data_IF_102991115347
#
_entry.id   IF_102991115347
#
_cell.length_a   1.000
_cell.length_b   1.000
_cell.length_c   1.000
_cell.angle_alpha   90.00
_cell.angle_beta   90.00
_cell.angle_gamma   90.00
#
_symmetry.space_group_name_H-M   'P 1'
#
loop_
_entity.id
_entity.type
_entity.pdbx_description
1 polymer ?
#
# COMPACT_ATOMS: atom_id res chain seq x y z
N UNK A 1 -10.03 -66.05 -33.68
CA UNK A 1 -11.04 -65.09 -33.75
C UNK A 1 -10.09 -63.78 -33.10
N UNK A 2 -9.54 -62.92 -33.81
CA UNK A 2 -8.90 -61.98 -33.61
C UNK A 2 -9.34 -60.94 -33.46
N UNK A 3 -9.06 -59.96 -31.69
CA UNK A 3 -9.67 -58.74 -31.67
C UNK A 3 -8.36 -58.41 -31.11
N UNK A 4 -7.70 -56.96 -31.79
CA UNK A 4 -6.94 -55.80 -31.50
C UNK A 4 -7.35 -55.17 -30.66
N UNK A 5 -7.08 -54.61 -29.97
CA UNK A 5 -7.12 -52.84 -29.01
C UNK A 5 -6.62 -52.27 -29.26
N UNK A 6 -6.63 -50.73 -29.91
CA UNK A 6 -5.36 -50.24 -30.49
C UNK A 6 -5.53 -48.84 -29.23
N UNK A 7 -4.01 -48.78 -29.06
CA UNK A 7 -4.06 -47.59 -27.61
C UNK A 7 -3.96 -46.57 -28.62
N UNK A 8 -4.77 -45.49 -27.89
CA UNK A 8 -4.62 -44.23 -28.01
C UNK A 8 -3.85 -43.23 -27.50
N UNK A 9 -2.17 -42.91 -28.20
CA UNK A 9 -1.60 -42.06 -27.62
C UNK A 9 -1.54 -40.28 -27.89
N UNK A 10 -2.00 -39.21 -26.66
CA UNK A 10 -2.16 -38.49 -27.04
C UNK A 10 -1.23 -37.50 -26.94
N UNK A 11 -0.58 -37.14 -28.16
CA UNK A 11 0.82 -36.28 -28.56
C UNK A 11 0.10 -35.17 -27.87
N UNK A 12 1.21 -34.33 -27.43
CA UNK A 12 0.83 -33.05 -27.11
C UNK A 12 1.33 -32.31 -28.17
N UNK A 13 0.65 -30.99 -28.26
CA UNK A 13 1.23 -30.67 -29.54
C UNK A 13 2.68 -29.63 -29.23
N UNK A 14 2.98 -29.30 -30.75
CA UNK A 14 4.60 -28.36 -30.71
C UNK A 14 4.33 -27.40 -30.18
N UNK A 15 5.31 -26.57 -29.73
CA UNK A 15 5.69 -25.03 -29.64
C UNK A 15 5.52 -24.19 -31.04
N UNK A 16 4.72 -23.23 -30.87
CA UNK A 16 4.82 -22.40 -32.18
C UNK A 16 6.08 -21.06 -31.75
N UNK A 17 6.97 -21.42 -32.73
CA UNK A 17 8.03 -20.53 -32.92
C UNK A 17 7.93 -18.89 -32.71
N UNK A 18 9.00 -18.81 -32.03
CA UNK A 18 9.26 -17.22 -32.26
C UNK A 18 9.18 -16.62 -33.77
N UNK A 19 8.60 -15.48 -34.20
CA UNK A 19 8.52 -14.78 -35.58
C UNK A 19 7.95 -13.14 -34.53
N UNK A 20 8.90 -12.16 -35.21
CA UNK A 20 8.91 -10.80 -34.74
C UNK A 20 8.57 -10.53 -33.63
N UNK A 21 9.68 -9.40 -32.84
CA UNK A 21 9.61 -7.99 -32.54
C UNK A 21 10.05 -6.68 -32.86
N UNK A 22 8.66 -6.47 -34.16
CA UNK A 22 9.16 -5.11 -34.29
C UNK A 22 9.22 -3.70 -33.12
N UNK A 23 10.22 -3.42 -33.34
CA UNK A 23 10.49 -1.81 -32.70
C UNK A 23 9.31 -1.05 -32.13
N UNK A 24 9.33 -1.07 -30.65
CA UNK A 24 8.35 -0.73 -29.88
C UNK A 24 8.55 -0.02 -28.62
N UNK A 25 10.03 1.03 -29.76
CA UNK A 25 10.12 2.05 -28.65
C UNK A 25 8.78 3.22 -27.75
N UNK A 26 8.01 2.51 -27.52
CA UNK A 26 7.49 3.54 -27.06
C UNK A 26 8.17 3.59 -25.80
N UNK A 27 8.65 5.03 -25.52
CA UNK A 27 8.83 5.23 -24.85
C UNK A 27 7.83 5.13 -23.44
N UNK A 28 8.21 4.21 -22.33
CA UNK A 28 6.94 3.90 -21.52
C UNK A 28 7.05 5.44 -20.49
N UNK A 29 5.71 5.56 -20.70
CA UNK A 29 5.41 7.02 -19.91
C UNK A 29 5.64 6.85 -18.64
N UNK A 30 7.06 8.04 -18.12
CA UNK A 30 7.58 8.13 -17.01
C UNK A 30 5.98 7.77 -16.19
N UNK A 31 6.00 7.09 -15.36
CA UNK A 31 4.77 6.98 -14.57
C UNK A 31 4.78 7.60 -13.35
N UNK A 32 5.77 7.85 -13.04
CA UNK A 32 6.26 9.42 -12.21
C UNK A 32 6.53 10.56 -13.25
N UNK A 33 5.47 11.36 -13.52
CA UNK A 33 5.45 12.82 -13.47
C UNK A 33 5.91 12.83 -12.06
N UNK A 34 6.93 13.79 -11.36
CA UNK A 34 6.95 14.22 -10.10
C UNK A 34 5.53 15.29 -10.08
N UNK A 35 5.33 14.61 -8.96
CA UNK A 35 3.76 15.80 -8.43
C UNK A 35 4.10 17.40 -8.45
N UNK A 36 3.87 17.92 -9.14
CA UNK A 36 4.03 19.26 -9.41
C UNK A 36 3.80 19.93 -7.62
N UNK A 37 3.67 19.64 -6.70
CA UNK A 37 3.66 20.22 -5.43
C UNK A 37 4.76 19.58 -5.05
N UNK A 38 6.25 19.51 -5.48
CA UNK A 38 7.24 19.50 -4.59
C UNK A 38 7.77 20.89 -4.66
N UNK A 39 7.29 21.55 -3.63
CA UNK A 39 8.26 23.14 -3.49
C UNK A 39 9.31 23.08 -2.87
N UNK A 40 10.41 23.71 -2.86
CA UNK A 40 11.53 24.37 -2.45
C UNK A 40 11.02 24.79 -0.73
N UNK A 41 12.42 24.59 -0.11
CA UNK A 41 12.20 25.10 1.59
C UNK A 41 12.41 26.31 0.98
N UNK A 42 11.76 27.49 2.10
CA UNK A 42 12.03 28.22 2.44
C UNK A 42 13.63 29.12 3.12
N UNK A 43 14.36 29.88 2.84
CA UNK A 43 15.89 29.41 3.10
C UNK A 43 15.63 29.92 5.00
N UNK A 44 16.29 28.93 5.01
CA UNK A 44 16.18 28.59 6.62
C UNK A 44 15.42 27.60 7.48
N UNK A 45 14.78 27.66 6.58
CA UNK A 45 13.43 26.21 7.04
C UNK A 45 14.23 24.95 6.44
N UNK A 46 13.82 23.38 7.58
CA UNK A 46 14.33 22.12 6.95
C UNK A 46 12.97 21.86 6.19
N UNK A 47 13.55 21.07 4.66
CA UNK A 47 12.53 20.13 4.03
C UNK A 47 12.04 19.43 4.78
N UNK A 48 10.73 19.03 4.95
CA UNK A 48 10.31 17.97 4.86
C UNK A 48 10.42 16.89 4.55
N UNK A 49 10.53 17.11 3.03
CA UNK A 49 10.55 15.57 2.49
C UNK A 49 12.24 15.21 3.06
N UNK A 50 13.34 15.78 3.54
CA UNK A 50 14.32 15.58 4.29
C UNK A 50 14.08 13.82 4.96
N UNK A 51 12.60 13.78 5.69
CA UNK A 51 12.69 12.85 6.52
C UNK A 51 12.38 11.62 6.12
N UNK A 52 12.00 11.75 4.87
CA UNK A 52 11.34 10.75 3.45
C UNK A 52 12.18 9.96 2.97
N UNK A 53 13.16 11.09 2.63
CA UNK A 53 14.28 10.59 1.72
C UNK A 53 14.73 9.24 1.44
N UNK A 54 14.87 8.35 2.36
CA UNK A 54 15.43 7.39 2.69
C UNK A 54 14.29 5.95 2.20
N UNK A 55 12.73 6.17 2.01
CA UNK A 55 12.14 5.65 1.32
C UNK A 55 12.00 5.32 0.05
N UNK A 56 12.38 4.34 -0.69
CA UNK A 56 13.20 4.27 -1.62
C UNK A 56 11.11 4.71 -2.79
N UNK A 57 11.07 4.51 -4.04
CA UNK A 57 10.28 4.19 -4.93
C UNK A 57 9.56 2.98 -4.96
N UNK A 58 8.36 3.02 -4.67
CA UNK A 58 7.53 1.15 -4.86
C UNK A 58 8.35 0.63 -6.17
N UNK A 59 8.47 0.66 -7.06
CA UNK A 59 9.23 -0.24 -8.19
C UNK A 59 10.46 -0.47 -7.64
N UNK A 60 11.45 0.57 -7.21
CA UNK A 60 12.80 0.26 -6.70
C UNK A 60 12.30 -0.42 -5.37
N UNK A 61 12.05 -0.27 -4.47
CA UNK A 61 11.40 -1.25 -2.68
C UNK A 61 10.94 -2.23 -3.67
N UNK A 62 10.11 -2.87 -4.58
CA UNK A 62 9.49 -3.51 -5.12
C UNK A 62 10.25 -4.80 -5.92
N UNK A 63 11.55 -4.21 -6.32
CA UNK A 63 12.35 -4.95 -7.38
C UNK A 63 13.11 -5.59 -6.15
N UNK A 64 13.53 -4.62 -4.90
CA UNK A 64 14.61 -4.97 -4.42
C UNK A 64 13.97 -5.66 -3.28
N UNK A 65 12.98 -6.06 -2.90
CA UNK A 65 11.80 -7.27 -2.02
C UNK A 65 12.10 -8.23 -2.37
N UNK A 66 11.58 -8.20 -4.54
CA UNK A 66 11.69 -9.97 -4.51
C UNK A 66 13.20 -10.33 -4.91
N UNK A 67 14.42 -9.68 -5.17
CA UNK A 67 15.23 -9.79 -5.09
C UNK A 67 16.07 -10.81 -4.56
N UNK A 68 15.84 -11.63 -4.04
CA UNK A 68 16.27 -12.40 -2.79
C UNK A 68 16.33 -13.51 -3.84
N UNK A 69 17.41 -14.40 -4.07
CA UNK A 69 17.54 -15.31 -4.59
C UNK A 69 16.96 -16.75 -3.40
N UNK A 70 15.81 -17.58 -4.72
CA UNK A 70 15.36 -18.25 -3.92
C UNK A 70 16.06 -19.63 -3.01
N UNK A 71 17.47 -19.55 -3.77
CA UNK A 71 18.29 -21.12 -3.20
C UNK A 71 19.00 -20.45 -2.01
N UNK A 72 18.92 -19.29 -1.33
CA UNK A 72 19.87 -18.65 -0.17
C UNK A 72 18.61 -17.91 0.77
N UNK A 73 19.13 -18.93 2.09
CA UNK A 73 18.47 -17.79 3.09
C UNK A 73 18.73 -16.76 3.26
N UNK A 74 17.92 -15.59 3.91
CA UNK A 74 16.65 -15.84 3.77
C UNK A 74 15.67 -16.30 2.59
N UNK A 75 14.99 -17.37 2.65
CA UNK A 75 14.16 -17.71 1.24
C UNK A 75 13.10 -16.65 1.34
N UNK A 76 12.35 -15.97 0.62
CA UNK A 76 11.30 -14.92 0.23
C UNK A 76 10.40 -15.73 -0.62
N UNK A 77 9.27 -15.86 0.04
CA UNK A 77 8.66 -16.92 -0.49
C UNK A 77 6.85 -16.07 -0.64
N UNK A 78 6.83 -14.96 -0.94
CA UNK A 78 5.67 -14.21 -1.06
C UNK A 78 4.40 -14.44 -2.44
N UNK A 79 3.35 -15.04 -2.49
CA UNK A 79 2.88 -15.04 -3.49
C UNK A 79 3.17 -13.91 -4.86
N UNK A 80 3.42 -14.34 -5.35
CA UNK A 80 3.83 -13.48 -6.77
C UNK A 80 2.13 -12.50 -7.53
N UNK A 81 0.91 -12.96 -6.84
CA UNK A 81 -0.15 -12.55 -7.00
C UNK A 81 -0.60 -11.10 -5.47
N UNK A 82 0.05 -11.36 -4.52
CA UNK A 82 0.09 -10.32 -4.01
C UNK A 82 1.17 -9.22 -3.99
N UNK A 83 1.90 -9.56 -4.49
CA UNK A 83 2.92 -8.74 -5.10
C UNK A 83 2.29 -7.96 -6.21
N UNK A 84 1.70 -8.83 -7.46
CA UNK A 84 1.59 -7.77 -8.53
C UNK A 84 -0.26 -6.77 -8.05
N UNK A 85 -1.47 -7.01 -7.14
CA UNK A 85 -1.85 -6.22 -6.76
C UNK A 85 -1.12 -5.04 -5.63
N UNK A 86 -0.09 -5.25 -5.16
CA UNK A 86 0.61 -4.22 -4.57
C UNK A 86 1.66 -3.35 -5.68
N UNK A 87 2.10 -3.53 -6.56
CA UNK A 87 2.50 -3.52 -7.74
C UNK A 87 1.89 -2.26 -8.43
N UNK A 88 0.68 -3.31 -8.92
CA UNK A 88 -0.24 -2.58 -10.21
C UNK A 88 -1.68 -2.83 -9.39
N UNK A 89 -2.24 -1.80 -8.35
CA UNK A 89 -3.58 -1.90 -7.92
C UNK A 89 -4.72 -1.84 -8.76
N UNK A 90 -5.72 -2.69 -9.41
CA UNK A 90 -6.06 -2.11 -10.12
C UNK A 90 -7.72 -1.77 -9.50
N UNK A 91 -7.85 -1.11 -8.75
CA UNK A 91 -8.33 -0.39 -7.75
C UNK A 91 -9.90 -0.55 -8.50
N UNK A 92 -10.22 -0.21 -9.66
CA UNK A 92 -11.61 -0.14 -10.35
C UNK A 92 -12.27 -1.66 -10.48
N UNK A 93 -11.43 -2.60 -9.88
CA UNK A 93 -11.96 -3.91 -9.78
C UNK A 93 -12.23 -4.86 -8.07
N UNK A 94 -12.93 -5.45 -8.23
CA UNK A 94 -13.28 -5.99 -6.56
C UNK A 94 -11.96 -5.97 -5.73
N UNK A 95 -12.23 -5.61 -4.34
CA UNK A 95 -10.88 -6.13 -3.59
C UNK A 95 -10.52 -7.45 -3.46
N UNK A 96 -8.97 -7.81 -3.93
CA UNK A 96 -8.73 -9.56 -3.33
C UNK A 96 -9.20 -9.98 -2.09
N UNK A 97 -9.54 -10.97 -1.88
CA UNK A 97 -9.72 -11.45 -0.45
C UNK A 97 -8.48 -11.82 0.18
N UNK A 98 -7.82 -10.74 0.76
CA UNK A 98 -6.67 -10.79 1.31
C UNK A 98 -6.33 -11.96 2.74
N UNK A 99 -7.54 -12.27 3.28
CA UNK A 99 -7.21 -13.29 3.94
C UNK A 99 -6.95 -14.62 3.06
N UNK A 100 -7.59 -15.14 2.37
CA UNK A 100 -7.51 -16.14 1.37
C UNK A 100 -5.93 -16.35 1.00
N UNK A 101 -5.67 -14.84 0.69
CA UNK A 101 -4.24 -14.75 0.30
C UNK A 101 -3.31 -15.39 1.51
N UNK A 102 -3.66 -14.54 2.38
CA UNK A 102 -2.87 -14.59 3.41
C UNK A 102 -2.94 -16.46 3.54
N UNK A 103 -3.63 -17.08 3.45
CA UNK A 103 -3.49 -18.64 4.06
C UNK A 103 -2.58 -19.40 3.24
N UNK A 104 -1.75 -18.61 1.90
CA UNK A 104 -0.74 -19.53 1.74
C UNK A 104 0.33 -19.74 2.76
N UNK A 105 0.37 -18.63 3.43
CA UNK A 105 1.99 -18.61 4.56
C UNK A 105 0.89 -19.88 5.91
N UNK A 106 0.40 -20.30 5.60
CA UNK A 106 0.33 -21.38 6.65
C UNK A 106 0.46 -22.77 5.95
N UNK A 107 0.25 -22.75 4.73
CA UNK A 107 0.72 -24.28 3.57
C UNK A 107 1.74 -25.05 3.96
N UNK A 108 2.24 -26.06 4.09
CA UNK A 108 3.54 -26.27 4.55
C UNK A 108 4.55 -26.42 3.20
N UNK A 109 3.91 -25.79 2.14
CA UNK A 109 4.70 -25.79 1.34
C UNK A 109 5.69 -24.43 1.38
N UNK A 110 4.96 -23.24 1.86
CA UNK A 110 5.49 -22.48 1.88
C UNK A 110 6.91 -22.34 2.77
N UNK A 111 7.97 -22.34 2.56
CA UNK A 111 9.32 -22.15 2.83
C UNK A 111 9.05 -20.98 4.03
N UNK A 112 9.54 -21.15 5.52
CA UNK A 112 9.53 -20.07 6.25
C UNK A 112 8.04 -19.22 6.55
N UNK A 113 7.37 -19.85 5.52
CA UNK A 113 5.75 -19.06 5.79
C UNK A 113 5.61 -17.81 6.71
N UNK A 114 5.57 -18.28 7.94
CA UNK A 114 5.23 -17.09 8.91
C UNK A 114 6.74 -16.43 9.13
N UNK A 115 7.55 -16.28 8.43
CA UNK A 115 8.55 -15.25 8.08
C UNK A 115 8.64 -13.92 7.53
N UNK A 116 7.99 -15.05 6.09
CA UNK A 116 8.10 -14.28 4.53
C UNK A 116 6.57 -13.40 4.92
N UNK A 117 5.22 -14.02 6.27
CA UNK A 117 4.42 -13.07 6.23
C UNK A 117 4.91 -12.26 7.33
N UNK A 118 5.83 -11.53 8.17
CA UNK A 118 6.52 -10.99 9.01
C UNK A 118 7.58 -9.73 8.07
N UNK A 119 8.02 -10.82 7.06
CA UNK A 119 8.63 -9.35 5.69
C UNK A 119 7.30 -8.67 4.89
N UNK A 120 6.49 -9.44 4.47
CA UNK A 120 5.40 -8.65 4.09
C UNK A 120 4.89 -7.42 4.62
N UNK A 121 4.34 -8.05 6.19
CA UNK A 121 4.04 -6.47 7.12
C UNK A 121 4.90 -5.50 7.37
N UNK A 122 6.07 -5.77 7.36
CA UNK A 122 6.64 -4.68 7.16
C UNK A 122 6.95 -4.40 6.34
N UNK A 123 7.54 -4.50 5.07
CA UNK A 123 7.26 -4.16 3.89
C UNK A 123 6.41 -3.19 3.40
N UNK A 124 4.78 -3.85 3.73
CA UNK A 124 3.96 -2.91 3.78
C UNK A 124 3.78 -1.49 4.73
N UNK A 125 3.70 -1.87 5.97
CA UNK A 125 4.10 -0.71 6.54
C UNK A 125 4.80 0.46 6.52
N UNK A 126 6.37 0.06 6.14
CA UNK A 126 7.39 0.67 5.97
C UNK A 126 7.73 1.84 4.70
N UNK A 127 7.17 0.87 3.69
CA UNK A 127 7.63 1.33 2.49
C UNK A 127 6.08 1.27 1.66
N UNK A 128 5.61 0.10 1.26
CA UNK A 128 4.12 0.47 0.32
C UNK A 128 3.62 1.33 0.90
N UNK A 129 2.67 1.43 2.07
CA UNK A 129 1.52 2.09 2.68
C UNK A 129 2.23 3.72 2.92
N UNK A 130 3.27 3.91 3.01
CA UNK A 130 4.09 5.02 3.28
C UNK A 130 3.98 5.89 2.16
N UNK A 131 4.40 5.00 1.21
CA UNK A 131 4.61 5.90 -0.34
C UNK A 131 3.12 6.37 -1.09
N UNK A 132 2.20 5.52 -0.31
CA UNK A 132 0.59 5.70 -1.01
C UNK A 132 0.11 7.09 -0.35
N UNK A 133 0.70 6.95 1.26
CA UNK A 133 0.13 8.13 1.87
C UNK A 133 0.96 9.35 1.14
N UNK A 134 2.19 9.02 0.97
CA UNK A 134 2.61 10.21 0.24
C UNK A 134 2.66 10.64 -1.17
N UNK A 135 1.58 9.89 -1.93
CA UNK A 135 0.61 10.13 -3.20
C UNK A 135 -0.41 10.94 -2.53
N UNK A 136 -0.85 10.56 -1.75
CA UNK A 136 -2.35 11.31 -1.30
C UNK A 136 -2.14 12.49 -0.72
N UNK A 137 -1.13 12.80 -0.19
CA UNK A 137 -1.10 13.81 0.59
C UNK A 137 -0.63 14.81 -0.23
N UNK A 138 0.48 14.73 -1.28
CA UNK A 138 0.48 15.42 -2.29
C UNK A 138 -0.08 15.86 -3.88
N UNK A 139 -1.43 14.96 -3.62
CA UNK A 139 -2.39 15.64 -4.18
C UNK A 139 -3.40 16.24 -3.95
N UNK A 140 -3.42 15.83 -2.04
CA UNK A 140 -4.39 16.93 -1.82
C UNK A 140 -3.55 18.37 -1.28
N UNK A 141 -2.66 18.22 -1.42
CA UNK A 141 -2.08 19.42 -1.21
C UNK A 141 -1.75 20.38 -2.44
N UNK A 142 -2.02 19.99 -3.69
CA UNK A 142 -2.52 20.45 -5.37
C UNK A 142 -4.11 21.01 -5.27
N UNK A 143 -5.06 20.18 -4.58
CA UNK A 143 -5.89 19.90 -4.37
C UNK A 143 -6.20 21.73 -3.58
N UNK A 144 -5.59 21.32 -2.36
CA UNK A 144 -6.11 22.71 -1.64
C UNK A 144 -5.35 23.75 -1.96
N UNK A 145 -4.14 23.95 -2.48
CA UNK A 145 -3.66 24.78 -3.50
C UNK A 145 -4.35 25.88 -4.60
N UNK A 146 -5.34 25.17 -5.25
CA UNK A 146 -6.18 25.38 -6.14
C UNK A 146 -7.25 25.76 -5.58
N UNK A 147 -8.21 25.12 -4.70
CA UNK A 147 -9.21 25.39 -3.94
C UNK A 147 -9.07 25.75 -2.39
N UNK A 148 -8.72 26.65 -2.35
CA UNK A 148 -8.33 26.77 -0.74
C UNK A 148 -9.44 26.73 0.24
N UNK A 149 -10.73 27.77 -0.29
CA UNK A 149 -11.98 27.24 0.45
C UNK A 149 -12.80 26.33 0.38
N UNK A 150 -12.67 25.34 0.02
CA UNK A 150 -12.83 23.80 0.50
C UNK A 150 -12.76 23.18 1.45
N UNK A 151 -13.50 22.59 2.28
CA UNK A 151 -13.71 22.23 3.51
C UNK A 151 -12.08 20.89 3.88
N UNK A 152 -11.71 21.02 5.23
CA UNK A 152 -10.89 20.16 5.47
C UNK A 152 -11.38 18.63 5.71
N UNK A 153 -12.31 18.80 5.43
CA UNK A 153 -13.42 16.82 5.37
C UNK A 153 -13.37 16.09 4.30
N UNK A 154 -12.39 16.78 3.29
CA UNK A 154 -12.25 15.68 2.34
C UNK A 154 -12.94 14.53 2.38
N UNK A 155 -13.57 13.40 1.62
CA UNK A 155 -13.48 11.91 1.55
C UNK A 155 -12.56 11.01 1.46
N UNK A 156 -11.50 12.15 0.76
CA UNK A 156 -10.19 11.07 0.31
C UNK A 156 -8.95 10.95 0.88
N UNK A 157 -9.41 11.19 1.60
CA UNK A 157 -8.10 12.01 2.78
C UNK A 157 -7.49 10.62 3.24
N UNK A 158 -6.25 9.93 3.49
CA UNK A 158 -5.56 9.28 4.14
C UNK A 158 -6.29 9.03 5.43
N UNK A 159 -6.44 9.90 6.34
CA UNK A 159 -7.38 9.81 7.63
C UNK A 159 -8.51 9.95 7.61
N UNK A 160 -9.51 9.62 6.51
CA UNK A 160 -10.65 9.65 6.40
C UNK A 160 -11.49 8.36 7.06
N UNK A 161 -10.24 7.39 6.87
CA UNK A 161 -11.29 5.63 6.62
C UNK A 161 -11.90 5.63 8.11
N UNK A 162 -11.57 6.68 9.38
CA UNK A 162 -11.95 5.97 9.91
C UNK A 162 -13.16 6.91 11.23
N UNK A 163 -13.66 8.16 10.69
CA UNK A 163 -14.43 8.86 11.54
C UNK A 163 -16.08 8.68 11.08
N UNK A 164 -16.37 8.05 10.16
CA UNK A 164 -17.36 7.90 9.41
C UNK A 164 -18.32 6.51 10.29
N UNK A 165 -17.88 5.75 11.13
CA UNK A 165 -18.62 4.79 11.46
C UNK A 165 -20.12 4.95 12.28
N UNK A 166 -20.37 5.84 12.34
CA UNK A 166 -22.12 6.86 13.16
C UNK A 166 -22.63 7.21 11.48
N UNK A 167 -22.53 7.67 10.73
CA UNK A 167 -23.29 7.99 9.99
C UNK A 167 -23.93 6.52 8.80
N UNK A 168 -25.03 6.33 8.68
CA UNK A 168 -25.39 5.35 8.27
C UNK A 168 -24.91 5.98 6.38
N UNK A 169 -24.15 5.30 5.54
CA UNK A 169 -24.18 5.25 4.22
C UNK A 169 -25.38 5.60 3.25
N UNK A 170 -25.87 6.82 2.99
CA UNK A 170 -26.75 6.96 2.17
C UNK A 170 -26.35 5.85 0.92
N UNK A 171 -26.74 4.74 0.68
CA UNK A 171 -26.75 4.14 -0.48
C UNK A 171 -26.76 5.06 -1.71
N UNK A 172 -25.41 5.32 -2.15
CA UNK A 172 -25.18 5.42 -3.77
C UNK A 172 -25.19 3.44 -3.94
N UNK A 173 -26.95 4.01 -4.38
CA UNK A 173 -27.41 2.54 -5.30
C UNK A 173 -26.51 2.01 -6.55
N UNK A 174 -25.94 1.04 -6.12
CA UNK A 174 -24.64 0.16 -7.64
C UNK A 174 -23.58 0.28 -7.16
N UNK A 175 -22.96 0.66 -6.42
CA UNK A 175 -21.50 0.52 -6.06
C UNK A 175 -21.41 -0.95 -4.77
N UNK A 176 -21.67 -1.78 -5.47
CA UNK A 176 -21.33 -3.10 -4.57
C UNK A 176 -19.75 -3.19 -4.65
N UNK A 177 -19.44 -2.79 -3.27
CA UNK A 177 -18.12 -3.55 -3.17
C UNK A 177 -18.79 -4.25 -1.70
N UNK A 178 -18.48 -5.55 -2.24
CA UNK A 178 -19.19 -6.53 -1.28
C UNK A 178 -17.97 -7.28 -0.09
N UNK A 179 -16.58 -6.91 -0.01
CA UNK A 179 -16.22 -7.30 1.10
C UNK A 179 -15.56 -5.81 1.89
N UNK A 180 -16.26 -4.70 1.88
CA UNK A 180 -16.04 -3.53 2.63
C UNK A 180 -16.65 -3.29 4.02
N UNK A 181 -17.86 -4.07 3.97
CA UNK A 181 -18.87 -3.84 5.02
C UNK A 181 -18.46 -4.72 6.54
N UNK A 182 -17.26 -6.34 6.15
CA UNK A 182 -16.67 -7.15 6.69
C UNK A 182 -15.63 -6.38 8.23
N UNK A 183 -15.04 -5.56 7.40
CA UNK A 183 -13.52 -5.24 7.45
C UNK A 183 -14.19 -4.05 8.29
N UNK A 184 -15.23 -3.29 7.84
CA UNK A 184 -15.80 -1.52 8.70
C UNK A 184 -16.74 -2.30 10.08
N UNK A 185 -17.73 -3.00 9.85
CA UNK A 185 -18.46 -3.60 10.87
C UNK A 185 -17.87 -3.83 11.81
N UNK A 186 -16.68 -4.85 12.07
CA UNK A 186 -16.12 -5.78 12.98
C UNK A 186 -14.52 -5.43 12.70
N UNK A 187 -13.85 -4.15 12.36
CA UNK A 187 -12.60 -3.96 12.85
C UNK A 187 -12.37 -2.84 14.31
N UNK A 188 -12.78 -3.72 15.35
CA UNK A 188 -12.23 -3.24 16.03
C UNK A 188 -11.19 -2.15 16.44
N UNK A 189 -11.36 -1.81 17.37
CA UNK A 189 -9.98 -0.99 17.75
C UNK A 189 -8.61 -1.28 17.48
N UNK A 190 -7.59 -0.45 17.00
CA UNK A 190 -6.15 -0.60 16.92
C UNK A 190 -5.58 -1.72 18.35
N UNK A 191 -5.38 -3.20 17.69
CA UNK A 191 -4.48 -3.98 19.05
C UNK A 191 -3.22 -3.25 18.36
N UNK A 192 -2.66 -2.77 19.70
CA UNK A 192 -1.07 -2.53 19.40
C UNK A 192 -0.34 -4.38 19.39
N UNK A 193 0.52 -3.99 19.04
CA UNK A 193 1.67 -5.22 18.81
C UNK A 193 2.02 -6.06 20.89
N UNK A 194 1.80 -5.15 20.91
CA UNK A 194 2.27 -5.61 22.83
C UNK A 194 0.97 -6.43 22.98
N UNK A 195 -0.01 -6.07 22.79
CA UNK A 195 -1.56 -6.65 22.97
C UNK A 195 -1.97 -7.92 22.49
N UNK A 196 -1.18 -8.46 21.38
CA UNK A 196 -1.12 -9.31 20.84
C UNK A 196 -0.42 -10.62 21.92
N UNK A 197 -1.03 -11.98 20.99
CA UNK A 197 -0.58 -12.82 21.69
C UNK A 197 0.92 -13.23 20.77
N UNK A 198 2.31 -13.00 21.72
CA UNK A 198 3.17 -12.95 21.49
C UNK A 198 4.15 -14.50 21.25
N UNK A 199 4.87 -14.91 20.82
CA UNK A 199 6.09 -15.75 20.68
C UNK A 199 6.52 -15.79 22.03
N UNK A 200 7.15 -16.58 22.86
CA UNK A 200 7.93 -16.53 23.86
C UNK A 200 9.37 -16.66 23.34
N UNK A 201 9.78 -16.85 22.53
CA UNK A 201 11.28 -16.77 22.20
C UNK A 201 11.15 -16.42 20.83
N UNK A 202 12.25 -15.22 20.12
CA UNK A 202 11.95 -14.98 18.87
C UNK A 202 12.50 -16.22 17.91
N UNK A 203 11.37 -17.28 17.62
CA UNK A 203 12.23 -18.25 16.79
C UNK A 203 12.83 -17.74 15.03
N UNK A 204 12.90 -16.84 14.89
CA UNK A 204 13.37 -16.47 13.47
C UNK A 204 14.44 -15.22 13.90
N UNK A 205 15.63 -15.47 13.17
CA UNK A 205 16.75 -14.37 13.02
C UNK A 205 15.94 -13.00 12.50
N UNK A 206 15.93 -11.94 13.04
CA UNK A 206 15.54 -10.61 12.33
C UNK A 206 16.35 -10.50 11.21
N UNK A 207 15.75 -10.11 10.30
CA UNK A 207 16.46 -10.07 8.77
C UNK A 207 15.82 -8.48 7.98
N UNK A 208 16.57 -7.79 7.60
CA UNK A 208 16.08 -6.69 6.37
C UNK A 208 15.27 -6.98 5.75
N UNK A 209 14.81 -5.79 5.21
CA UNK A 209 13.16 -6.13 4.12
C UNK A 209 13.45 -5.73 2.59
N UNK A 210 14.49 -4.68 2.86
CA UNK A 210 15.29 -4.49 1.66
C UNK A 210 16.95 -4.78 1.53
N UNK A 211 17.50 -5.24 0.87
CA UNK A 211 18.59 -5.62 0.53
C UNK A 211 20.15 -4.62 0.29
N UNK A 212 19.07 -3.58 -0.47
CA UNK A 212 20.09 -2.16 -0.64
C UNK A 212 20.20 -1.00 0.20
N UNK A 213 19.39 -1.07 1.15
CA UNK A 213 18.99 -0.55 2.00
C UNK A 213 18.60 -0.13 3.39
N UNK A 214 18.74 0.02 4.44
CA UNK A 214 18.15 0.07 5.53
C UNK A 214 16.46 0.52 5.78
N UNK A 215 15.88 -0.49 6.31
CA UNK A 215 14.06 -0.74 6.42
C UNK A 215 13.99 1.33 7.14
N UNK A 216 12.89 1.92 6.35
CA UNK A 216 12.74 3.26 6.50
C UNK A 216 12.24 3.40 8.39
N UNK A 217 12.62 4.50 9.09
CA UNK A 217 11.93 4.65 9.99
C UNK A 217 10.48 4.94 9.96
N UNK A 218 10.03 4.45 10.79
CA UNK A 218 8.09 5.09 10.62
C UNK A 218 7.92 6.42 11.68
N UNK A 219 8.89 6.65 12.41
CA UNK A 219 9.27 7.62 13.57
C UNK A 219 9.47 9.12 12.34
N UNK A 220 10.65 8.77 11.70
CA UNK A 220 10.27 9.99 10.51
C UNK A 220 9.40 10.30 9.79
N UNK A 221 8.71 9.11 9.20
CA UNK A 221 7.68 9.32 8.68
C UNK A 221 6.30 9.73 9.44
N UNK A 222 6.24 9.54 10.50
CA UNK A 222 5.19 10.32 11.23
C UNK A 222 5.75 11.54 11.71
N UNK A 223 6.78 11.66 12.09
CA UNK A 223 7.05 13.39 12.08
C UNK A 223 7.38 14.38 10.28
N UNK A 224 7.22 13.66 9.92
CA UNK A 224 6.78 13.93 8.33
C UNK A 224 5.55 14.40 7.68
N UNK A 225 4.64 13.60 8.17
CA UNK A 225 3.13 13.21 8.31
C UNK A 225 3.00 14.83 9.31
N UNK A 226 3.52 14.81 10.29
CA UNK A 226 2.99 16.60 11.47
C UNK A 226 3.79 17.73 10.69
N UNK A 227 4.70 17.74 9.99
CA UNK A 227 5.58 19.14 9.34
C UNK A 227 4.35 19.56 8.62
N UNK A 228 4.00 20.57 8.29
CA UNK A 228 3.49 21.25 7.41
C UNK A 228 4.38 21.37 5.81
N UNK A 229 3.90 21.18 4.51
CA UNK A 229 4.51 20.80 3.39
C UNK A 229 4.50 22.60 2.76
N UNK A 230 5.70 22.36 2.31
CA UNK A 230 6.37 23.07 1.58
C UNK A 230 4.82 23.98 0.56
N UNK A 231 5.18 25.87 0.82
CA UNK A 231 4.41 26.12 -0.35
C UNK A 231 4.66 26.87 -1.10
N UNK A 232 4.77 27.56 -2.19
CA UNK A 232 5.22 28.46 -2.93
C UNK A 232 5.35 29.87 -1.99
N UNK A 233 6.29 30.53 -2.53
CA UNK A 233 6.42 32.17 -1.63
C UNK A 233 5.38 33.02 -1.90
N UNK A 234 4.85 32.62 -2.93
CA UNK A 234 3.92 34.15 -3.24
C UNK A 234 2.05 33.65 -2.66
N UNK A 235 2.34 32.40 -2.23
CA UNK A 235 0.65 31.86 -1.81
C UNK A 235 1.02 31.72 -0.56
N UNK A 236 -0.38 32.00 0.71
CA UNK A 236 -0.40 32.04 2.11
C UNK A 236 0.26 30.91 2.63
N UNK A 237 0.56 30.68 3.57
CA UNK A 237 0.97 29.14 4.68
C UNK A 237 0.31 28.13 4.43
N UNK A 238 0.62 26.80 4.43
CA UNK A 238 0.17 25.39 4.60
C UNK A 238 -0.98 25.93 4.79
N UNK A 239 -2.49 25.48 3.98
CA UNK A 239 -3.37 25.30 4.27
C UNK A 239 -3.74 24.32 5.54
N UNK A 240 -4.76 24.80 6.53
CA UNK A 240 -4.89 24.07 8.08
C UNK A 240 -5.31 22.61 7.64
N UNK A 241 -6.20 22.66 6.64
CA UNK A 241 -6.81 21.54 6.11
C UNK A 241 -5.67 20.57 5.45
N UNK A 242 -4.64 20.39 5.53
CA UNK A 242 -3.70 19.81 5.03
C UNK A 242 -2.58 19.14 6.58
N UNK A 243 -2.83 19.90 7.82
CA UNK A 243 -2.47 19.39 8.95
C UNK A 243 -3.06 18.35 9.39
N UNK A 244 -1.53 17.24 9.61
CA UNK A 244 -2.11 16.17 9.92
C UNK A 244 -2.79 15.47 11.32
N UNK A 245 -3.58 14.32 11.43
CA UNK A 245 -4.48 14.25 12.36
C UNK A 245 -4.53 12.74 12.68
N UNK A 246 -3.65 12.44 13.98
CA UNK A 246 -3.39 11.56 14.47
C UNK A 246 -4.59 10.57 14.46
N UNK A 247 -4.10 9.48 13.76
CA UNK A 247 -5.51 8.19 13.39
C UNK A 247 -4.64 6.84 13.83
N UNK A 248 -5.38 5.96 13.46
CA UNK A 248 -4.94 4.16 13.89
C UNK A 248 -4.11 3.86 12.40
N UNK A 249 -4.30 4.37 11.50
CA UNK A 249 -2.89 4.08 10.67
C UNK A 249 -1.72 4.75 11.35
N UNK A 250 -1.43 5.36 11.92
CA UNK A 250 0.23 6.29 12.75
C UNK A 250 0.57 4.86 13.45
N UNK A 251 -0.42 4.52 14.06
CA UNK A 251 -0.11 3.18 14.94
C UNK A 251 0.79 2.30 14.27
N UNK A 252 0.00 1.56 12.92
CA UNK A 252 0.40 0.94 12.36
C UNK A 252 1.87 1.16 11.27
N UNK A 253 1.85 2.27 11.27
CA UNK A 253 2.90 2.97 10.53
C UNK A 253 4.06 3.11 11.84
N UNK A 254 4.28 2.98 12.71
CA UNK A 254 4.87 3.19 13.87
C UNK A 254 5.14 1.72 14.79
N UNK A 255 5.16 0.56 14.50
CA UNK A 255 4.73 -0.56 14.93
C UNK A 255 6.31 -0.25 14.89
N UNK A 256 6.98 -1.08 16.45
CA UNK A 256 8.52 -1.88 16.69
C UNK A 256 8.50 -2.97 15.96
N UNK A 257 9.42 -3.34 15.03
CA UNK A 257 9.86 -4.38 14.33
C UNK A 257 10.23 -5.25 15.03
N UNK A 258 10.72 -5.06 16.20
CA UNK A 258 10.88 -6.57 17.36
C UNK A 258 9.48 -7.14 17.66
N UNK A 259 8.69 -6.27 18.08
CA UNK A 259 7.50 -6.80 18.43
C UNK A 259 6.82 -7.26 17.70
N UNK A 260 6.97 -6.88 16.30
CA UNK A 260 6.01 -7.59 15.59
C UNK A 260 6.72 -9.07 14.63
N UNK A 261 7.59 -8.99 14.67
CA UNK A 261 8.69 -10.39 14.47
C UNK A 261 8.37 -11.53 15.46
N UNK A 262 7.83 -10.63 16.80
CA UNK A 262 7.20 -11.96 18.03
C UNK A 262 5.83 -12.37 17.90
N UNK A 263 4.92 -11.62 16.92
CA UNK A 263 3.37 -12.03 16.93
C UNK A 263 3.40 -13.13 16.50
N UNK A 264 2.42 -13.80 16.96
CA UNK A 264 1.82 -15.16 16.82
C UNK A 264 1.38 -15.48 15.28
N UNK A 265 1.73 -16.35 14.42
CA UNK A 265 1.37 -16.64 13.24
C UNK A 265 -0.24 -15.30 12.41
N UNK A 266 -1.09 -16.31 13.65
CA UNK A 266 -2.86 -16.43 13.18
C UNK A 266 -2.63 -14.94 13.56
N UNK A 267 -2.51 -14.00 14.88
CA UNK A 267 -2.39 -12.97 14.50
C UNK A 267 -1.88 -11.87 13.41
N UNK A 268 -0.60 -12.59 13.18
CA UNK A 268 0.12 -11.61 12.27
C UNK A 268 -0.56 -11.38 11.18
N UNK A 269 -1.19 -13.03 10.43
CA UNK A 269 -2.06 -13.07 9.36
C UNK A 269 -3.35 -12.18 9.15
N UNK A 270 -3.54 -12.10 9.91
CA UNK A 270 -5.15 -11.07 10.09
C UNK A 270 -4.78 -9.67 10.24
N UNK A 271 -3.55 -9.57 10.81
CA UNK A 271 -2.69 -7.99 10.69
C UNK A 271 -2.29 -7.70 9.54
N UNK A 272 -1.75 -8.26 8.59
CA UNK A 272 -1.09 -7.99 7.53
C UNK A 272 -2.38 -8.13 6.07
N UNK A 273 -3.39 -8.98 6.59
CA UNK A 273 -4.55 -8.85 5.81
C UNK A 273 -5.37 -6.96 5.72
N UNK A 274 -5.25 -7.23 7.10
CA UNK A 274 -6.23 -5.38 7.36
C UNK A 274 -5.05 -4.46 7.04
N UNK A 275 -4.10 -4.43 6.72
CA UNK A 275 -2.55 -3.46 6.01
C UNK A 275 -2.94 -3.27 4.52
N UNK A 276 -2.82 -4.72 4.03
CA UNK A 276 -2.82 -4.72 3.21
C UNK A 276 -4.81 -4.19 2.30
N UNK A 277 -5.97 -4.48 3.24
CA UNK A 277 -7.21 -3.72 2.59
C UNK A 277 -6.90 -1.82 2.66
N UNK A 278 -6.16 -1.67 3.80
CA UNK A 278 -6.09 -0.26 4.02
C UNK A 278 -5.32 0.67 3.02
N UNK A 279 -3.74 -0.26 2.47
CA UNK A 279 -3.26 -0.13 1.40
C UNK A 279 -4.36 0.41 0.14
N UNK A 280 -5.47 -0.70 -0.54
CA UNK A 280 -5.94 -0.93 -1.55
C UNK A 280 -6.68 0.75 -1.65
N UNK A 281 -7.39 0.83 -0.44
CA UNK A 281 -8.27 1.44 0.10
C UNK A 281 -8.18 3.17 -0.58
N UNK A 282 -6.27 2.87 0.41
CA UNK A 282 -5.73 4.37 0.05
C UNK A 282 -5.34 4.74 -1.30
N UNK A 283 -5.18 3.25 -2.11
CA UNK A 283 -5.07 3.54 -3.78
C UNK A 283 -5.93 3.70 -4.41
N UNK A 284 -7.00 3.66 -4.18
CA UNK A 284 -8.57 3.88 -4.60
C UNK A 284 -8.98 5.04 -4.01
N UNK A 285 -8.70 5.93 -3.22
CA UNK A 285 -8.59 7.32 -2.79
C UNK A 285 -8.24 8.21 -3.55
N UNK A 286 -6.75 7.82 -3.89
CA UNK A 286 -5.50 8.16 -4.90
C UNK A 286 -5.84 8.45 -6.52
N UNK A 287 -6.35 7.16 -6.81
CA UNK A 287 -6.98 7.37 -8.15
C UNK A 287 -8.05 8.43 -8.57
N UNK A 288 -9.02 8.49 -7.08
CA UNK A 288 -10.25 8.98 -7.25
C UNK A 288 -10.04 10.54 -7.56
N UNK A 289 -8.71 11.11 -6.85
CA UNK A 289 -8.09 12.00 -6.65
C UNK A 289 -7.24 12.64 -7.99
N UNK A 290 -6.45 11.70 -8.62
CA UNK A 290 -5.53 12.05 -9.85
C UNK A 290 -6.80 12.20 -11.14
N UNK A 291 -8.19 11.66 -10.59
CA UNK A 291 -9.11 11.62 -12.03
C UNK A 291 -9.50 13.08 -11.89
N UNK A 292 -9.84 13.37 -10.72
CA UNK A 292 -10.33 14.50 -10.67
C UNK A 292 -9.36 16.25 -10.64
N UNK A 293 -7.87 15.60 -10.41
CA UNK A 293 -6.55 16.65 -10.63
C UNK A 293 -7.04 16.46 -12.48
N UNK A 294 -7.02 15.29 -12.72
CA UNK A 294 -7.22 15.49 -14.88
C UNK A 294 -8.01 15.84 -15.23
N UNK A 295 -9.49 16.16 -14.64
CA UNK A 295 -10.57 17.28 -14.45
C UNK A 295 -10.40 18.21 -14.01
N UNK A 296 -9.00 19.14 -13.42
CA UNK A 296 -8.64 20.19 -13.18
C UNK A 296 -10.06 20.52 -11.78
N UNK A 297 -10.05 19.66 -11.14
CA UNK A 297 -10.97 19.46 -9.52
C UNK A 297 -12.23 19.90 -9.57
N UNK A 298 -12.69 19.91 -11.00
CA UNK A 298 -14.66 19.82 -11.30
C UNK A 298 -15.50 18.79 -10.79
N UNK A 299 -16.22 19.09 -9.59
CA UNK A 299 -17.24 18.74 -8.86
C UNK A 299 -16.61 18.16 -7.09
N UNK A 300 -15.62 18.41 -7.14
CA UNK A 300 -15.02 17.60 -5.98
C UNK A 300 -15.46 18.04 -4.58
N UNK A 301 -16.16 19.50 -4.74
CA UNK A 301 -17.13 20.04 -3.76
C UNK A 301 -18.28 18.73 -3.03
N UNK A 302 -18.85 17.92 -3.95
CA UNK A 302 -19.30 16.79 -3.90
C UNK A 302 -18.78 15.78 -2.62
N UNK A 303 -17.42 15.84 -2.91
CA UNK A 303 -16.84 14.55 -2.30
C UNK A 303 -16.56 15.29 -0.60
N UNK A 304 -16.80 16.76 -0.29
CA UNK A 304 -16.52 17.24 1.25
C UNK A 304 -17.89 16.82 2.21
N UNK A 305 -17.66 16.48 3.52
CA UNK A 305 -18.46 15.97 4.24
C UNK A 305 -19.07 17.68 4.65
N UNK A 306 -20.48 17.85 4.39
CA UNK A 306 -21.30 19.15 5.38
C UNK A 306 -21.19 18.23 6.39
#
# INVERSE_FOLDING_TARGET
>A
MSGAASGGGVSLNPNPSSSGNPNSNAAQPSLFRPSRAVYPSLPGQPDPDDLIRDIPFPEKAISDFQSVPFAQPPRRDVPSIIIAHISNPQTSNTEPDWIVLMNHFKESRCLDGVGNCQDLYVFMTRLVMPNAIIDNRRLLHELYMEKRTLSPDVRFRYVSFWPSFTRPVLTLANAVLPSYDYWHTHATSYTPPSAEPLEAVQSRPTRPVLRSVPTPSGQNFLQWLSMPMNTPADKQLCPNQLVHRPCHLDAYLNEDEGHVRRIRPEALLQRTAKVLSLFWWLKAQNAWLKAYEGAGWVGIESQCYT
#
